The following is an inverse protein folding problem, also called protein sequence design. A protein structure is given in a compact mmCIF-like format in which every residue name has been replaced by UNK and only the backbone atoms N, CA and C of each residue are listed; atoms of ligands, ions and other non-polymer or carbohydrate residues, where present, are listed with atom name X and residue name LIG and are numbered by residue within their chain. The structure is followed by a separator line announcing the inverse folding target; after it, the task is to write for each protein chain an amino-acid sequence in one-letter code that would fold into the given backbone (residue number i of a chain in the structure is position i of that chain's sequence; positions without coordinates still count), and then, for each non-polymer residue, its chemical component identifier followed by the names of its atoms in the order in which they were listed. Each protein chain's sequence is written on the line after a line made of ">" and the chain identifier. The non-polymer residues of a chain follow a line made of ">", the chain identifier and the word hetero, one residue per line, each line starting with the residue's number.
data_IF_796760122065
#
_entry.id   IF_796760122065
#
_cell.length_a   1.000
_cell.length_b   1.000
_cell.length_c   1.000
_cell.angle_alpha   90.00
_cell.angle_beta   90.00
_cell.angle_gamma   90.00
#
_symmetry.space_group_name_H-M   'P 1'
#
loop_
_entity.id
_entity.type
_entity.pdbx_description
1 polymer ?
#
# COMPACT_ATOMS: atom_id res chain seq x y z
N UNK A 1 15.51 -3.64 9.28
CA UNK A 1 14.76 -4.25 10.41
C UNK A 1 15.48 -3.86 11.85
N UNK A 2 16.29 -3.15 11.45
CA UNK A 2 16.82 -2.22 12.72
C UNK A 2 16.40 -1.57 13.49
N UNK A 3 15.00 -1.34 12.74
CA UNK A 3 13.62 -0.25 13.61
C UNK A 3 13.06 -0.88 14.29
N UNK A 4 12.47 -2.10 14.03
CA UNK A 4 12.00 -3.03 14.89
C UNK A 4 12.49 -3.65 15.76
N UNK A 5 13.88 -4.09 16.04
CA UNK A 5 14.93 -5.04 16.82
C UNK A 5 14.76 -4.46 18.20
N UNK A 6 14.56 -3.44 19.07
CA UNK A 6 14.34 -2.62 20.31
C UNK A 6 12.62 -2.67 20.04
N UNK A 7 11.89 -2.54 19.16
CA UNK A 7 10.72 -2.52 19.70
C UNK A 7 10.06 -3.48 20.93
N UNK A 8 9.84 -3.56 21.54
CA UNK A 8 8.68 -4.85 22.47
C UNK A 8 8.02 -5.33 22.46
N UNK A 9 7.09 -4.83 21.53
CA UNK A 9 6.02 -6.05 20.62
C UNK A 9 6.20 -6.96 19.86
N UNK A 10 7.36 -5.94 18.95
CA UNK A 10 8.07 -7.34 17.98
C UNK A 10 8.93 -8.36 19.04
N UNK A 11 9.42 -7.93 19.92
CA UNK A 11 10.05 -9.22 20.70
C UNK A 11 9.10 -9.87 21.25
N UNK A 12 8.14 -9.63 21.69
CA UNK A 12 6.63 -10.06 22.32
C UNK A 12 6.41 -11.24 21.24
N UNK A 13 6.16 -10.55 19.90
CA UNK A 13 5.80 -11.43 18.86
C UNK A 13 6.53 -12.41 18.87
N UNK A 14 8.24 -12.45 18.55
CA UNK A 14 8.93 -13.41 18.79
C UNK A 14 8.75 -14.82 19.14
N UNK A 15 8.61 -14.53 20.49
CA UNK A 15 8.99 -15.32 21.49
C UNK A 15 7.46 -15.93 22.02
N UNK A 16 6.76 -14.82 21.71
CA UNK A 16 4.63 -15.69 21.67
C UNK A 16 4.47 -16.47 20.51
N UNK A 17 4.98 -16.52 19.31
CA UNK A 17 4.69 -17.41 18.16
C UNK A 17 5.54 -18.32 18.42
N UNK A 18 6.79 -18.12 18.80
CA UNK A 18 7.35 -19.91 19.26
C UNK A 18 7.08 -20.70 19.89
N UNK A 19 6.57 -20.06 21.35
CA UNK A 19 6.17 -20.33 22.17
C UNK A 19 5.14 -21.00 22.01
N UNK A 20 3.69 -20.48 21.02
CA UNK A 20 2.72 -20.54 20.69
C UNK A 20 1.40 -20.14 21.76
N UNK A 21 2.25 -19.27 22.71
CA UNK A 21 0.68 -18.73 23.90
C UNK A 21 0.12 -17.15 22.65
N UNK A 22 0.56 -17.05 21.43
CA UNK A 22 0.17 -15.92 20.53
C UNK A 22 0.03 -16.97 19.44
N UNK A 23 -1.31 -16.43 19.05
CA UNK A 23 -2.16 -17.03 18.13
C UNK A 23 -2.23 -16.08 16.98
N UNK A 24 -1.25 -16.12 16.01
CA UNK A 24 -1.52 -15.17 14.73
C UNK A 24 -2.51 -15.40 14.02
N UNK A 25 -3.25 -14.47 13.54
CA UNK A 25 -4.65 -14.29 12.52
C UNK A 25 -4.07 -14.63 11.46
N UNK A 26 -5.50 -14.88 10.73
CA UNK A 26 -5.44 -15.24 8.65
C UNK A 26 -4.47 -14.25 8.64
N UNK A 27 -4.23 -14.18 7.56
CA UNK A 27 -3.27 -13.07 6.71
C UNK A 27 -4.63 -12.08 6.15
N UNK A 28 -4.41 -10.81 6.27
CA UNK A 28 -5.16 -9.88 5.62
C UNK A 28 -4.65 -9.82 4.23
N UNK A 29 -6.18 -10.29 3.43
CA UNK A 29 -5.37 -10.61 1.75
C UNK A 29 -6.12 -9.28 0.97
N UNK A 30 -5.51 -8.50 0.38
CA UNK A 30 -5.66 -7.32 -0.96
C UNK A 30 -5.19 -7.78 -2.13
N UNK A 31 -6.54 -7.66 -2.75
CA UNK A 31 -6.98 -7.74 -4.14
C UNK A 31 -6.68 -9.62 -4.58
N UNK A 32 -6.82 -9.99 -3.23
CA UNK A 32 -6.57 -12.06 -3.46
C UNK A 32 -5.05 -12.15 -3.06
N UNK A 33 -4.06 -10.85 -2.96
CA UNK A 33 -2.62 -11.56 -2.45
C UNK A 33 -2.65 -11.24 -0.79
N UNK A 34 -2.11 -12.52 -0.11
CA UNK A 34 -1.39 -11.71 0.88
C UNK A 34 -0.59 -11.00 1.81
N UNK A 35 -0.53 -10.12 2.30
CA UNK A 35 0.08 -8.93 2.76
C UNK A 35 0.76 -9.44 3.91
N UNK A 36 2.10 -9.49 3.81
CA UNK A 36 3.37 -9.39 4.88
C UNK A 36 3.44 -8.22 5.66
N UNK A 37 3.74 -8.08 7.15
CA UNK A 37 4.22 -7.43 7.39
C UNK A 37 5.43 -6.95 7.75
N UNK A 38 5.81 -5.17 7.72
CA UNK A 38 7.29 -5.19 8.01
C UNK A 38 7.67 -6.00 9.19
N UNK A 39 9.16 -6.83 8.70
CA UNK A 39 9.59 -7.63 9.94
C UNK A 39 9.02 -8.89 10.19
N UNK A 40 8.02 -9.58 9.85
CA UNK A 40 7.62 -10.58 10.14
C UNK A 40 8.05 -12.02 9.40
N UNK A 41 8.29 -12.58 10.12
CA UNK A 41 8.98 -13.84 10.04
C UNK A 41 8.73 -15.39 10.25
N UNK A 42 7.04 -15.54 10.58
CA UNK A 42 6.50 -16.84 11.15
C UNK A 42 5.55 -16.63 9.88
N UNK A 43 5.57 -17.88 9.27
CA UNK A 43 4.46 -18.90 8.37
C UNK A 43 2.81 -18.82 9.10
N UNK A 44 1.84 -18.01 8.53
CA UNK A 44 0.27 -18.57 9.36
C UNK A 44 -0.15 -19.74 8.26
N UNK A 45 -0.12 -20.03 6.75
CA UNK A 45 -0.81 -21.10 6.70
C UNK A 45 -0.87 -22.18 7.60
N UNK A 46 -2.13 -22.47 7.44
CA UNK A 46 -2.41 -23.86 8.02
C UNK A 46 -2.00 -25.00 7.13
N UNK A 47 -1.82 -25.92 8.15
CA UNK A 47 -0.42 -27.33 8.34
C UNK A 47 0.67 -26.43 7.43
N UNK A 48 1.05 -25.67 7.70
CA UNK A 48 2.51 -25.35 7.29
C UNK A 48 3.78 -26.07 8.32
N UNK A 49 4.43 -26.59 7.64
CA UNK A 49 5.56 -27.66 9.41
C UNK A 49 6.84 -26.79 9.37
N UNK A 50 6.64 -25.12 9.05
CA UNK A 50 7.70 -24.38 9.44
C UNK A 50 6.79 -22.82 9.83
N UNK A 51 5.43 -23.17 10.69
CA UNK A 51 4.80 -21.93 10.92
C UNK A 51 5.11 -21.74 11.94
N UNK A 52 5.85 -22.51 13.15
CA UNK A 52 6.26 -22.41 14.71
C UNK A 52 8.14 -21.83 14.47
N UNK A 53 8.53 -22.13 13.21
CA UNK A 53 9.90 -21.65 13.00
C UNK A 53 9.97 -20.49 12.40
N UNK A 54 10.67 -18.96 12.93
CA UNK A 54 11.34 -18.01 12.23
C UNK A 54 12.17 -18.07 11.32
N UNK A 55 11.42 -17.48 10.32
CA UNK A 55 12.42 -16.77 8.90
C UNK A 55 13.34 -16.10 9.20
N UNK A 56 14.81 -16.09 8.65
CA UNK A 56 16.07 -15.03 8.91
C UNK A 56 15.31 -13.19 8.43
N UNK A 57 14.50 -13.51 7.54
CA UNK A 57 13.91 -12.61 6.72
C UNK A 57 12.73 -12.44 6.13
N UNK A 58 11.65 -11.17 6.18
CA UNK A 58 10.71 -11.33 5.84
C UNK A 58 10.63 -11.56 4.10
N UNK A 59 11.67 -11.78 3.36
CA UNK A 59 11.61 -11.87 2.12
C UNK A 59 11.76 -13.68 1.59
N UNK A 60 12.63 -14.05 3.26
CA UNK A 60 13.15 -15.83 3.24
C UNK A 60 11.22 -15.87 3.31
N UNK A 61 10.40 -15.70 3.87
CA UNK A 61 9.22 -15.72 4.30
C UNK A 61 8.33 -15.80 3.35
N UNK A 62 8.36 -14.64 2.51
CA UNK A 62 7.64 -14.52 1.14
C UNK A 62 8.10 -15.35 0.24
N UNK A 63 9.46 -15.72 0.23
CA UNK A 63 9.73 -17.04 -0.83
C UNK A 63 8.89 -18.18 -0.21
N UNK A 64 8.74 -18.40 0.64
CA UNK A 64 8.60 -19.60 1.41
C UNK A 64 6.69 -19.85 1.13
N UNK A 65 6.14 -18.78 0.96
CA UNK A 65 5.03 -18.54 1.16
C UNK A 65 4.23 -18.83 -0.28
N UNK A 66 5.02 -18.03 -1.15
CA UNK A 66 4.75 -18.45 -2.68
C UNK A 66 4.97 -20.01 -2.63
N UNK A 67 5.43 -21.09 -1.81
CA UNK A 67 5.45 -22.45 -2.30
C UNK A 67 4.45 -23.21 -2.05
N UNK A 68 3.65 -22.34 -1.24
CA UNK A 68 2.26 -23.23 -0.68
C UNK A 68 1.46 -23.08 -1.90
N UNK A 69 0.38 -24.27 -2.37
CA UNK A 69 -0.39 -23.93 -3.52
C UNK A 69 -1.45 -23.04 -3.25
N UNK A 70 -1.79 -22.32 -3.83
CA UNK A 70 -2.86 -21.13 -3.74
C UNK A 70 -2.68 -20.31 -3.16
N UNK A 71 -1.46 -19.57 -3.15
CA UNK A 71 -1.26 -18.45 -1.91
C UNK A 71 -0.20 -17.61 -2.92
N UNK A 72 -1.31 -16.71 -3.33
CA UNK A 72 -0.46 -15.28 -4.11
C UNK A 72 0.29 -14.09 -2.90
N UNK A 73 1.58 -14.17 -2.69
CA UNK A 73 2.00 -12.76 -2.20
C UNK A 73 1.96 -11.82 -2.47
N UNK A 74 1.33 -10.81 -2.08
CA UNK A 74 1.68 -8.86 -2.34
C UNK A 74 3.00 -8.86 -2.78
N UNK A 75 3.47 -8.81 -3.95
CA UNK A 75 4.39 -8.00 -4.01
C UNK A 75 4.91 -6.15 -3.46
N UNK A 76 5.02 -6.33 -2.10
CA UNK A 76 5.30 -5.31 -2.13
C UNK A 76 6.57 -4.56 -2.06
N UNK A 77 6.65 -3.36 -2.37
CA UNK A 77 7.85 -2.26 -2.97
C UNK A 77 9.25 -2.93 -2.41
N UNK A 78 9.75 -3.12 -3.56
CA UNK A 78 11.38 -3.94 -3.42
C UNK A 78 12.26 -2.17 -3.06
N UNK A 79 12.27 -2.33 -1.91
CA UNK A 79 13.16 -0.97 -1.03
C UNK A 79 13.46 -0.83 0.77
N UNK A 80 13.87 0.33 0.92
CA UNK A 80 13.72 0.54 2.52
C UNK A 80 12.20 0.47 2.75
N UNK A 81 11.72 -0.18 3.78
CA UNK A 81 10.59 0.42 4.08
C UNK A 81 10.46 1.73 4.64
N UNK A 82 9.00 2.67 4.49
CA UNK A 82 8.76 3.74 4.37
C UNK A 82 8.27 3.47 6.13
N UNK A 83 8.43 4.87 6.63
CA UNK A 83 8.09 4.79 8.35
C UNK A 83 6.28 4.80 8.44
N UNK A 84 5.84 4.79 7.63
CA UNK A 84 4.15 4.11 7.64
C UNK A 84 4.39 2.64 7.62
N UNK A 85 4.92 2.30 6.74
CA UNK A 85 5.38 0.24 6.92
C UNK A 85 5.59 0.21 7.92
N UNK A 86 6.54 0.92 8.77
CA UNK A 86 7.01 0.44 9.84
C UNK A 86 5.83 1.19 11.05
N UNK A 87 5.22 1.85 10.92
CA UNK A 87 4.43 1.89 11.89
C UNK A 87 2.63 1.18 11.99
N UNK A 88 2.54 0.79 10.42
CA UNK A 88 2.12 -0.35 10.16
C UNK A 88 1.61 -1.69 11.29
N UNK A 89 3.42 -2.09 10.62
CA UNK A 89 3.93 -2.70 11.07
C UNK A 89 4.19 -3.20 13.24
N UNK A 90 4.39 -2.15 13.82
CA UNK A 90 4.31 -1.96 15.27
C UNK A 90 2.90 -2.12 15.09
N UNK A 91 1.60 -1.75 14.45
CA UNK A 91 0.35 -1.53 15.35
C UNK A 91 -0.62 -3.19 15.17
N UNK A 92 0.32 -3.08 14.20
CA UNK A 92 -0.36 -4.82 14.10
C UNK A 92 0.04 -5.95 15.09
N UNK A 93 1.95 -6.04 15.63
CA UNK A 93 2.48 -6.59 16.82
C UNK A 93 1.82 -6.29 17.91
N UNK A 94 1.25 -4.57 18.35
CA UNK A 94 0.75 -4.60 19.37
C UNK A 94 -0.64 -5.21 19.49
N UNK A 95 -1.45 -4.87 18.59
CA UNK A 95 -3.01 -5.69 18.28
C UNK A 95 -2.46 -7.29 18.48
N UNK A 96 -1.76 -8.32 18.74
CA UNK A 96 -1.42 -9.25 19.26
C UNK A 96 -1.14 -10.04 20.51
N UNK A 97 -0.68 -8.77 21.23
CA UNK A 97 0.04 -8.83 22.22
C UNK A 97 -1.15 -8.02 23.42
N UNK A 98 -1.45 -7.39 23.11
CA UNK A 98 -2.90 -6.26 23.65
C UNK A 98 -4.80 -7.59 23.75
N UNK A 99 -4.45 -8.79 23.57
CA UNK A 99 -5.78 -9.00 23.21
C UNK A 99 -6.08 -10.23 24.64
N UNK A 100 -5.30 -9.71 25.27
CA UNK A 100 -6.05 -9.86 26.91
C UNK A 100 -6.21 -8.59 27.65
N UNK A 101 -7.32 -8.28 27.93
CA UNK A 101 -8.52 -6.56 27.84
C UNK A 101 -7.75 -6.35 28.98
N UNK A 102 -6.97 -4.79 28.62
CA UNK A 102 -7.34 -3.94 29.72
C UNK A 102 -7.35 -2.69 28.93
N UNK A 103 -8.42 -2.04 28.88
CA UNK A 103 -8.97 -0.93 28.94
C UNK A 103 -8.50 -0.22 30.03
N UNK A 104 -7.40 0.64 29.51
CA UNK A 104 -6.67 2.14 30.45
C UNK A 104 -6.65 3.13 29.73
N UNK A 105 -7.61 4.09 29.21
CA UNK A 105 -7.03 5.69 29.00
C UNK A 105 -6.16 5.84 29.45
N UNK A 106 -5.70 7.36 28.89
CA UNK A 106 -5.45 8.33 29.05
C UNK A 106 -4.12 8.41 28.63
N UNK A 107 -3.81 9.43 27.20
CA UNK A 107 -3.58 10.35 27.15
C UNK A 107 -4.44 11.30 26.45
N UNK A 108 -5.13 12.14 27.44
CA UNK A 108 -5.84 13.42 26.86
C UNK A 108 -4.35 14.18 27.29
N UNK A 109 -4.14 15.22 26.29
CA UNK A 109 -3.53 16.49 26.45
C UNK A 109 -4.22 17.85 25.33
N UNK A 110 -5.27 18.07 25.17
CA UNK A 110 -5.83 18.96 24.69
C UNK A 110 -4.73 20.07 24.86
N UNK A 111 -4.51 21.25 24.58
CA UNK A 111 -5.50 22.25 23.95
C UNK A 111 -4.82 23.08 23.25
N UNK A 112 -5.18 24.22 22.12
CA UNK A 112 -5.35 25.17 21.38
C UNK A 112 -6.16 25.63 20.70
N UNK A 113 -7.30 25.79 21.01
CA UNK A 113 -8.89 26.53 20.14
C UNK A 113 -8.36 28.04 20.13
N UNK A 114 -9.13 28.67 19.39
CA UNK A 114 -9.51 29.81 19.08
C UNK A 114 -8.28 30.49 17.81
N UNK A 115 -8.90 31.25 17.04
CA UNK A 115 -9.60 32.09 16.90
C UNK A 115 -10.29 32.70 15.50
N UNK A 116 -11.68 33.20 15.33
CA UNK A 116 -12.36 33.60 14.24
C UNK A 116 -11.54 34.35 13.10
N UNK A 117 -12.19 34.14 12.21
CA UNK A 117 -12.22 35.10 10.40
C UNK A 117 -13.34 34.96 9.70
N UNK A 118 -13.85 35.69 10.02
CA UNK A 118 -15.66 35.84 9.43
C UNK A 118 -15.33 36.83 7.62
N UNK A 119 -16.11 36.61 7.00
CA UNK A 119 -16.93 37.53 6.08
C UNK A 119 -15.69 38.17 4.92
N UNK A 120 -16.67 37.56 3.33
CA UNK A 120 -16.18 38.12 2.48
C UNK A 120 -17.17 37.28 1.42
N UNK A 121 -18.62 37.92 1.12
CA UNK A 121 -19.50 37.84 -0.20
C UNK A 121 -18.98 38.78 -1.38
N UNK A 122 -19.40 37.90 -2.86
CA UNK A 122 -19.66 38.00 -3.90
C UNK A 122 -18.55 37.92 -4.66
N UNK A 123 -19.17 37.54 -6.01
CA UNK A 123 -18.10 37.65 -7.23
C UNK A 123 -19.27 36.67 -8.42
N UNK A 124 -20.08 37.22 -8.57
CA UNK A 124 -21.04 36.39 -9.82
C UNK A 124 -20.24 37.48 -10.64
N UNK A 125 -20.29 36.08 -11.87
CA UNK A 125 -19.73 35.81 -13.17
C UNK A 125 -20.28 34.84 -13.89
N UNK A 126 -21.43 35.23 -14.41
CA UNK A 126 -21.50 34.27 -15.75
C UNK A 126 -20.97 34.42 -16.81
N UNK A 127 -20.79 33.70 -17.75
CA UNK A 127 -20.34 33.66 -18.95
C UNK A 127 -20.79 32.26 -19.57
N UNK A 128 -21.73 32.21 -20.32
CA UNK A 128 -21.62 31.34 -20.99
C UNK A 128 -20.74 31.93 -21.83
N UNK A 129 -20.37 30.29 -22.94
CA UNK A 129 -20.17 30.35 -23.94
C UNK A 129 -20.51 28.77 -24.67
N UNK A 130 -21.26 28.71 -25.92
CA UNK A 130 -21.74 27.72 -26.37
C UNK A 130 -20.59 27.52 -27.39
N UNK A 131 -20.13 26.31 -28.18
CA UNK A 131 -19.58 25.97 -28.79
C UNK A 131 -19.36 24.34 -28.87
N UNK A 132 -20.26 23.22 -29.54
CA UNK A 132 -20.18 22.62 -30.61
C UNK A 132 -19.43 22.98 -31.22
N UNK A 133 -18.47 21.37 -30.98
CA UNK A 133 -17.82 20.92 -32.55
C UNK A 133 -17.26 19.43 -32.59
N UNK A 134 -17.00 18.75 -33.16
CA UNK A 134 -16.39 17.98 -33.73
C UNK A 134 -15.62 17.23 -33.14
N UNK A 135 -16.71 15.80 -32.65
CA UNK A 135 -16.00 14.44 -31.72
C UNK A 135 -15.07 14.13 -33.09
N UNK A 136 -13.76 14.40 -32.82
CA UNK A 136 -12.61 13.59 -33.48
C UNK A 136 -11.79 12.65 -32.66
N UNK A 137 -12.26 10.98 -32.75
CA UNK A 137 -11.32 10.31 -31.81
C UNK A 137 -9.63 10.51 -32.00
N UNK A 138 -9.48 11.00 -30.72
CA UNK A 138 -8.11 10.96 -30.40
C UNK A 138 -7.66 10.06 -29.70
N UNK A 139 -6.80 9.35 -31.23
CA UNK A 139 -6.60 7.80 -30.73
C UNK A 139 -5.92 7.93 -29.55
N UNK A 140 -5.74 7.41 -28.02
CA UNK A 140 -5.02 7.38 -26.69
C UNK A 140 -3.84 6.82 -27.11
N UNK A 141 -2.85 7.55 -26.21
CA UNK A 141 -1.79 7.23 -26.51
C UNK A 141 -1.39 6.14 -25.77
N UNK A 142 -0.22 5.37 -26.58
CA UNK A 142 0.21 4.16 -26.34
C UNK A 142 1.07 3.61 -25.10
N UNK A 143 0.99 3.17 -24.36
CA UNK A 143 1.47 2.67 -23.24
C UNK A 143 3.16 2.02 -23.81
N UNK A 144 4.09 2.93 -23.32
CA UNK A 144 5.11 2.62 -23.48
C UNK A 144 5.91 1.32 -22.54
N UNK A 145 6.35 0.03 -23.35
CA UNK A 145 6.28 -0.83 -22.87
C UNK A 145 7.81 -0.96 -22.34
N UNK A 146 8.29 -1.89 -21.40
CA UNK A 146 9.79 -2.23 -21.60
C UNK A 146 10.16 -3.63 -22.66
N UNK A 147 11.72 -3.57 -22.62
CA UNK A 147 12.40 -4.10 -23.75
C UNK A 147 11.81 -6.03 -23.62
N UNK A 148 11.61 -6.29 -22.17
CA UNK A 148 10.93 -7.41 -21.68
C UNK A 148 9.61 -7.62 -22.18
N UNK A 149 8.61 -6.20 -22.43
CA UNK A 149 7.31 -6.69 -22.47
C UNK A 149 6.01 -6.81 -21.34
N UNK A 150 6.63 -7.22 -20.03
CA UNK A 150 6.09 -7.65 -19.16
C UNK A 150 5.95 -6.39 -18.30
N UNK A 151 6.07 -5.13 -18.66
CA UNK A 151 5.97 -4.63 -17.77
C UNK A 151 5.96 -2.86 -18.11
N UNK A 152 5.04 -2.12 -17.95
CA UNK A 152 5.43 -0.69 -18.60
C UNK A 152 6.83 0.23 -18.26
N UNK A 153 7.56 0.87 -19.03
CA UNK A 153 8.59 1.47 -18.49
C UNK A 153 8.39 2.67 -17.96
N UNK A 154 8.37 2.62 -16.81
CA UNK A 154 7.74 4.17 -15.49
C UNK A 154 8.44 5.42 -15.79
N UNK A 155 9.74 5.41 -16.15
CA UNK A 155 10.44 6.58 -16.16
C UNK A 155 9.77 7.58 -17.81
N UNK A 156 9.66 6.63 -18.78
CA UNK A 156 9.11 6.62 -19.80
C UNK A 156 7.68 7.38 -20.07
N UNK A 157 6.73 6.67 -19.10
CA UNK A 157 5.43 6.72 -18.68
C UNK A 157 5.11 7.97 -18.23
N UNK A 158 5.84 8.26 -16.51
CA UNK A 158 6.05 9.49 -16.05
C UNK A 158 6.15 10.76 -16.98
N UNK A 159 7.01 10.71 -17.84
CA UNK A 159 7.61 12.12 -18.85
C UNK A 159 6.09 12.01 -20.04
N UNK A 160 5.97 11.06 -20.40
CA UNK A 160 4.75 11.23 -20.94
C UNK A 160 3.28 11.76 -20.53
N UNK A 161 3.15 11.18 -19.72
CA UNK A 161 1.61 12.00 -18.28
C UNK A 161 2.44 12.94 -18.17
N UNK A 162 3.29 13.81 -18.00
CA UNK A 162 3.75 15.05 -17.74
C UNK A 162 3.68 15.90 -19.50
N UNK A 163 4.22 15.25 -20.29
CA UNK A 163 3.52 16.04 -21.56
C UNK A 163 2.35 16.33 -21.86
N UNK A 164 1.72 15.10 -21.67
CA UNK A 164 -0.10 14.99 -21.69
C UNK A 164 -0.76 15.85 -20.71
N UNK A 165 -0.34 16.33 -19.91
CA UNK A 165 -1.03 16.57 -18.30
C UNK A 165 -1.74 16.09 -17.84
N UNK A 166 -1.36 14.81 -17.87
CA UNK A 166 -2.34 13.64 -16.87
C UNK A 166 -1.93 13.70 -15.50
N UNK A 167 -2.87 13.82 -14.52
CA UNK A 167 -2.65 13.81 -13.51
C UNK A 167 -1.95 12.70 -12.78
N UNK A 168 -0.62 13.13 -12.45
CA UNK A 168 0.56 12.18 -11.67
C UNK A 168 0.56 12.47 -10.50
N UNK A 169 0.58 11.18 -9.05
CA UNK A 169 0.00 9.85 -9.60
C UNK A 169 -1.58 10.04 -9.73
N UNK A 170 -2.39 9.34 -10.56
CA UNK A 170 -3.55 9.18 -10.06
C UNK A 170 -4.58 9.12 -8.68
N UNK A 171 -5.84 9.25 -8.90
CA UNK A 171 -6.54 9.35 -7.38
C UNK A 171 -6.07 7.94 -6.81
N UNK A 172 -6.47 6.94 -7.46
CA UNK A 172 -6.23 5.71 -6.60
C UNK A 172 -4.85 5.37 -6.42
N UNK A 173 -3.89 5.47 -6.64
CA UNK A 173 -2.41 5.33 -6.91
C UNK A 173 -1.72 6.07 -5.55
N UNK A 174 -3.00 7.35 -5.73
CA UNK A 174 -2.39 8.58 -4.35
C UNK A 174 -3.42 8.17 -3.16
N UNK A 175 -4.42 7.56 -3.22
CA UNK A 175 -5.47 7.08 -1.83
C UNK A 175 -4.90 5.49 -1.55
N UNK A 176 -3.98 4.92 -1.94
CA UNK A 176 -3.55 3.96 -1.90
C UNK A 176 -2.26 4.27 -1.41
N UNK A 177 -1.68 4.84 -1.72
CA UNK A 177 -0.48 5.12 -1.03
C UNK A 177 1.01 4.31 -2.29
N UNK A 178 0.64 3.42 -3.29
CA UNK A 178 0.89 3.01 -4.46
C UNK A 178 1.52 3.68 -5.44
N UNK A 179 2.49 2.71 -5.96
CA UNK A 179 3.24 3.59 -7.26
C UNK A 179 2.79 3.62 -8.77
N UNK A 180 2.24 4.68 -8.68
CA UNK A 180 1.04 4.84 -10.22
C UNK A 180 1.90 4.31 -11.18
N UNK A 181 1.42 3.95 -11.97
CA UNK A 181 1.94 3.24 -13.47
C UNK A 181 2.88 1.74 -12.82
N UNK A 182 3.34 1.56 -11.81
CA UNK A 182 3.28 -0.31 -11.61
C UNK A 182 2.17 -1.10 -12.11
N UNK A 183 0.97 -1.18 -12.06
CA UNK A 183 0.47 -2.29 -11.82
C UNK A 183 -0.61 -1.61 -13.17
N UNK A 184 -0.24 -2.02 -14.34
CA UNK A 184 -1.50 -1.87 -15.79
C UNK A 184 -3.00 -1.97 -15.29
N UNK A 185 -3.19 -3.07 -14.40
CA UNK A 185 -4.50 -3.20 -14.37
C UNK A 185 -5.49 -2.51 -13.40
N UNK A 186 -4.53 -1.60 -12.52
CA UNK A 186 -5.27 -0.99 -11.42
C UNK A 186 -5.21 0.67 -11.28
N UNK A 187 -3.83 1.00 -12.24
CA UNK A 187 -4.08 2.12 -12.17
C UNK A 187 -4.71 2.84 -13.18
N UNK A 188 -5.47 3.85 -12.48
CA UNK A 188 -6.14 4.79 -13.24
C UNK A 188 -5.34 5.60 -14.49
N UNK A 189 -4.41 5.40 -14.11
CA UNK A 189 -3.63 6.62 -15.80
C UNK A 189 -3.54 5.80 -16.80
N UNK A 190 -4.00 4.42 -16.78
CA UNK A 190 -3.86 3.77 -17.96
C UNK A 190 -5.35 3.69 -18.77
N UNK A 191 -6.41 4.12 -17.62
CA UNK A 191 -7.74 4.48 -18.61
C UNK A 191 -7.17 5.57 -20.03
N UNK A 192 -6.09 6.47 -19.59
CA UNK A 192 -6.25 7.71 -20.41
C UNK A 192 -4.75 6.92 -21.59
N UNK A 193 -4.76 5.71 -21.91
CA UNK A 193 -3.72 4.96 -22.21
C UNK A 193 -4.31 3.92 -23.38
N UNK A 194 -3.95 3.69 -24.63
CA UNK A 194 -4.78 2.71 -25.44
C UNK A 194 -4.34 1.53 -25.06
N UNK A 195 -5.08 0.24 -24.66
CA UNK A 195 -4.82 -0.70 -24.48
C UNK A 195 -4.57 -2.19 -25.62
N UNK A 196 -4.47 -1.01 -26.81
CA UNK A 196 -4.09 -2.37 -27.52
C UNK A 196 -2.52 -2.30 -27.62
N UNK A 197 -2.24 -3.91 -27.86
CA UNK A 197 -1.38 -4.39 -28.73
C UNK A 197 -2.08 -5.76 -29.05
#
# INVERSE_FOLDING_TARGET
>A
MAHLRDNAYYQRYLEGVASGEIVLPEYTTMLGSVVLHYGEVFCRVKDCYKAKKPFSATNNLRSHIRSHKNITVYDGGSGRASQADIDKAVAFYKSLVDHDGDDEDDNDDDEDEDEDGEHGEHGDGENDDASDDGQAMAKLPKIIWRKDGKAPNLTAMRKLCKELGIEFPCKYCKEQGITCIQDVKNCLVFDDFDPED
#
